data_IF_695885375183
#
_entry.id   IF_695885375183
#
_cell.length_a   1.000
_cell.length_b   1.000
_cell.length_c   1.000
_cell.angle_alpha   90.00
_cell.angle_beta   90.00
_cell.angle_gamma   90.00
#
_symmetry.space_group_name_H-M   'P 1'
#
loop_
_entity.id
_entity.type
_entity.pdbx_description
1 polymer ?
#
# COMPACT_ATOMS: atom_id res chain seq x y z
N UNK A 1 -7.95 4.38 45.98
CA UNK A 1 -7.87 3.63 44.92
C UNK A 1 -8.53 3.02 44.01
N UNK A 2 -9.50 4.02 42.89
CA UNK A 2 -10.23 3.67 42.50
C UNK A 2 -10.02 4.37 40.87
N UNK A 3 -9.55 3.68 39.53
CA UNK A 3 -9.40 5.13 39.20
C UNK A 3 -8.43 3.88 37.86
N UNK A 4 -8.95 2.75 37.06
CA UNK A 4 -8.57 2.01 35.85
C UNK A 4 -10.10 1.61 35.18
N UNK A 5 -10.77 1.93 34.87
CA UNK A 5 -12.07 1.43 33.84
C UNK A 5 -13.02 2.32 33.35
N UNK A 6 -12.40 3.48 32.65
CA UNK A 6 -13.18 4.93 32.21
C UNK A 6 -13.43 4.43 30.68
N UNK A 7 -12.10 4.18 30.28
CA UNK A 7 -11.43 4.19 28.49
C UNK A 7 -12.15 3.37 27.61
N UNK A 8 -12.29 2.18 28.35
CA UNK A 8 -13.07 1.02 27.26
C UNK A 8 -14.93 1.31 26.83
N UNK A 9 -15.25 2.43 27.63
CA UNK A 9 -16.98 2.55 27.49
C UNK A 9 -17.13 3.95 26.86
N UNK A 10 -15.90 4.52 26.54
CA UNK A 10 -16.57 5.97 25.83
C UNK A 10 -16.80 5.56 24.63
N UNK A 11 -16.07 4.88 23.48
CA UNK A 11 -16.42 4.28 22.04
C UNK A 11 -17.47 3.66 21.69
N UNK A 12 -18.15 2.65 22.96
CA UNK A 12 -19.93 2.76 22.25
C UNK A 12 -20.70 3.22 22.55
N UNK A 13 -20.64 4.04 23.54
CA UNK A 13 -21.64 5.29 24.11
C UNK A 13 -21.95 6.44 22.94
N UNK A 14 -20.57 6.49 21.75
CA UNK A 14 -21.19 7.59 20.77
C UNK A 14 -21.41 6.93 19.44
N UNK A 15 -21.65 5.71 19.49
CA UNK A 15 -22.51 5.10 18.22
C UNK A 15 -23.38 4.82 18.84
N UNK A 16 -24.24 5.26 19.73
CA UNK A 16 -25.65 4.88 20.23
C UNK A 16 -26.70 6.30 20.52
N UNK A 17 -26.08 6.96 19.97
CA UNK A 17 -26.69 8.48 20.04
C UNK A 17 -26.99 8.76 18.83
N UNK A 18 -26.14 8.20 17.23
CA UNK A 18 -26.85 8.82 16.41
C UNK A 18 -27.64 7.50 15.47
N UNK A 19 -29.04 7.83 15.67
CA UNK A 19 -30.11 7.35 14.49
C UNK A 19 -30.29 5.67 14.05
N UNK A 20 -29.93 4.74 15.01
CA UNK A 20 -29.61 2.92 15.28
C UNK A 20 -30.97 2.46 15.16
N UNK A 21 -31.95 3.04 14.46
CA UNK A 21 -33.31 2.43 15.27
C UNK A 21 -34.09 1.54 14.02
N UNK A 22 -33.60 2.47 12.38
CA UNK A 22 -34.16 2.21 10.90
C UNK A 22 -33.65 1.08 9.99
N UNK A 23 -32.58 0.38 9.84
CA UNK A 23 -32.05 -0.33 8.82
C UNK A 23 -31.54 -1.63 9.31
N UNK A 24 -31.63 -1.97 10.64
CA UNK A 24 -31.36 -3.42 10.75
C UNK A 24 -31.92 -4.72 10.39
N UNK A 25 -32.86 -4.51 9.87
CA UNK A 25 -34.32 -5.68 9.22
C UNK A 25 -33.92 -6.01 7.89
N UNK A 26 -33.12 -5.13 7.03
CA UNK A 26 -33.17 -5.50 5.78
C UNK A 26 -31.84 -5.17 4.85
N UNK A 27 -30.72 -5.55 5.66
CA UNK A 27 -29.61 -6.20 4.22
C UNK A 27 -29.29 -7.46 5.10
N UNK A 28 -30.17 -8.25 3.99
CA UNK A 28 -29.79 -9.56 3.46
C UNK A 28 -29.45 -9.55 1.95
N UNK A 29 -27.58 -9.10 2.42
CA UNK A 29 -26.97 -9.17 0.92
C UNK A 29 -27.48 -10.19 -0.03
N UNK A 30 -28.03 -9.97 -1.30
CA UNK A 30 -28.00 -10.96 -2.18
C UNK A 30 -26.67 -11.77 -2.75
N UNK A 31 -27.18 -13.18 -2.95
CA UNK A 31 -26.32 -14.12 -3.51
C UNK A 31 -25.81 -13.32 -4.81
N UNK A 32 -24.34 -13.24 -4.77
CA UNK A 32 -23.53 -11.93 -5.83
C UNK A 32 -23.47 -10.82 -5.40
N UNK A 33 -23.60 -10.60 -4.23
CA UNK A 33 -23.49 -8.92 -4.06
C UNK A 33 -22.31 -8.87 -2.94
N UNK A 34 -21.32 -7.87 -2.85
CA UNK A 34 -20.47 -7.88 -1.55
C UNK A 34 -21.15 -7.89 -0.47
N UNK A 35 -20.88 -8.43 0.43
CA UNK A 35 -21.09 -8.10 1.97
C UNK A 35 -20.64 -6.54 2.31
N UNK A 36 -21.56 -6.11 2.97
CA UNK A 36 -21.50 -4.70 4.01
C UNK A 36 -20.63 -4.42 4.86
N UNK A 37 -20.01 -3.27 5.18
CA UNK A 37 -20.00 -2.87 6.71
C UNK A 37 -18.72 -4.10 7.34
N UNK A 38 -18.87 -4.12 8.47
CA UNK A 38 -17.08 -4.45 9.63
C UNK A 38 -17.57 -6.09 10.16
N UNK A 39 -16.54 -6.79 10.10
CA UNK A 39 -16.69 -8.15 10.17
C UNK A 39 -15.67 -8.55 11.15
N UNK A 40 -15.57 -9.01 12.49
CA UNK A 40 -14.13 -9.69 13.19
C UNK A 40 -14.06 -11.12 13.19
N UNK A 41 -13.40 -11.63 13.53
CA UNK A 41 -12.99 -13.17 13.19
C UNK A 41 -13.64 -13.97 14.93
N UNK A 42 -14.28 -14.81 15.27
CA UNK A 42 -15.08 -15.20 16.37
C UNK A 42 -14.47 -15.73 17.12
N UNK A 43 -12.97 -16.54 16.61
CA UNK A 43 -12.10 -17.20 16.88
C UNK A 43 -10.83 -16.10 17.50
N UNK A 44 -10.46 -14.91 16.70
CA UNK A 44 -9.33 -14.01 16.62
C UNK A 44 -9.82 -12.31 16.69
N UNK A 45 -10.05 -12.16 17.61
CA UNK A 45 -10.87 -10.64 17.81
C UNK A 45 -9.66 -9.37 17.34
N UNK A 46 -8.66 -10.03 17.10
CA UNK A 46 -7.28 -8.81 16.10
C UNK A 46 -7.59 -9.03 15.17
N UNK A 47 -8.19 -10.39 14.22
CA UNK A 47 -8.28 -10.07 12.89
C UNK A 47 -9.51 -9.62 12.46
N UNK A 48 -9.82 -8.68 11.74
CA UNK A 48 -10.62 -7.32 11.14
C UNK A 48 -11.04 -7.52 9.71
N UNK A 49 -11.98 -7.62 9.30
CA UNK A 49 -12.34 -7.14 7.77
C UNK A 49 -13.37 -6.41 7.36
N UNK A 50 -13.38 -5.47 6.74
CA UNK A 50 -14.64 -4.35 6.10
C UNK A 50 -14.63 -3.99 4.77
N UNK A 51 -15.79 -4.18 4.34
CA UNK A 51 -16.06 -3.64 3.12
C UNK A 51 -16.44 -2.25 2.98
N UNK A 52 -16.14 -1.22 2.02
CA UNK A 52 -16.03 0.31 1.89
C UNK A 52 -15.95 0.63 0.64
N UNK A 53 -16.62 1.41 -0.33
CA UNK A 53 -16.49 2.16 -1.42
C UNK A 53 -15.95 0.97 -2.30
N UNK A 54 -16.23 -0.13 -2.66
CA UNK A 54 -16.07 -1.34 -3.41
C UNK A 54 -14.02 -1.29 -2.88
N UNK A 55 -13.98 -1.65 -1.97
CA UNK A 55 -12.95 -1.75 -1.20
C UNK A 55 -12.92 -3.01 -0.42
N UNK A 56 -12.11 -3.86 0.14
CA UNK A 56 -12.05 -4.71 1.49
C UNK A 56 -10.63 -4.23 1.79
N UNK A 57 -10.95 -3.97 3.49
CA UNK A 57 -9.67 -3.62 4.34
C UNK A 57 -9.73 -4.91 5.05
N UNK A 58 -8.40 -5.55 5.45
CA UNK A 58 -7.94 -6.24 5.89
C UNK A 58 -7.17 -5.93 7.24
N UNK A 59 -7.74 -5.90 8.46
CA UNK A 59 -6.40 -5.36 9.19
C UNK A 59 -6.23 -6.15 10.61
N UNK A 60 -5.39 -6.38 11.15
CA UNK A 60 -4.68 -6.92 12.13
C UNK A 60 -3.37 -6.53 12.78
N UNK A 61 -3.02 -6.57 14.18
CA UNK A 61 -1.88 -5.89 14.75
C UNK A 61 -2.50 -4.85 15.08
N UNK A 62 -4.26 -4.48 15.32
CA UNK A 62 -4.51 -3.00 15.50
C UNK A 62 -4.79 -1.83 14.89
N UNK A 63 -4.59 -2.31 13.05
CA UNK A 63 -4.60 -1.24 12.40
C UNK A 63 -4.43 -2.19 10.77
N UNK A 64 -5.20 -1.42 9.83
CA UNK A 64 -5.45 -2.18 8.44
C UNK A 64 -3.97 -2.29 8.01
N UNK A 65 -3.63 -3.11 7.20
CA UNK A 65 -2.65 -4.21 6.90
C UNK A 65 -2.63 -4.30 5.05
N UNK A 66 -4.04 -4.48 4.84
CA UNK A 66 -4.22 -5.09 3.56
C UNK A 66 -5.34 -4.71 2.80
N UNK A 67 -5.88 -4.15 1.90
CA UNK A 67 -6.51 -3.93 0.94
C UNK A 67 -6.73 -4.07 -0.58
N UNK A 68 -7.55 -4.61 -0.66
CA UNK A 68 -8.03 -4.94 -1.88
C UNK A 68 -8.91 -3.97 -2.41
N UNK A 69 -8.58 -3.47 -3.59
CA UNK A 69 -9.34 -1.80 -4.46
C UNK A 69 -10.45 -2.52 -5.63
N UNK A 70 -11.27 -1.78 -6.10
CA UNK A 70 -11.84 -2.03 -7.28
C UNK A 70 -12.59 -3.78 -7.05
N UNK A 71 -13.27 -3.64 -5.79
CA UNK A 71 -13.37 -5.44 -5.57
C UNK A 71 -14.70 -5.40 -6.50
N UNK A 72 -15.05 -6.39 -7.27
CA UNK A 72 -16.09 -6.82 -7.68
C UNK A 72 -16.80 -8.19 -7.49
N UNK A 73 -18.21 -8.06 -7.19
CA UNK A 73 -18.68 -9.85 -7.31
C UNK A 73 -18.53 -10.46 -8.18
N UNK A 74 -17.98 -11.90 -7.47
CA UNK A 74 -17.63 -13.20 -8.22
C UNK A 74 -18.49 -14.57 -7.27
N UNK A 75 -18.69 -15.46 -8.06
CA UNK A 75 -19.32 -16.48 -7.78
C UNK A 75 -18.92 -17.12 -6.13
N UNK A 76 -17.55 -17.01 -6.52
CA UNK A 76 -16.71 -17.74 -5.09
C UNK A 76 -16.56 -16.66 -4.17
N UNK A 77 -16.72 -15.47 -4.33
CA UNK A 77 -16.74 -14.23 -3.42
C UNK A 77 -16.68 -13.12 -4.05
N UNK A 78 -15.12 -11.93 -4.21
CA UNK A 78 -15.24 -11.32 -5.35
C UNK A 78 -13.76 -11.18 -6.07
N UNK A 79 -13.31 -10.63 -7.17
CA UNK A 79 -12.33 -9.94 -7.71
C UNK A 79 -12.02 -8.59 -7.77
N UNK A 80 -10.88 -8.87 -7.30
CA UNK A 80 -10.39 -7.01 -6.87
C UNK A 80 -8.88 -6.78 -7.35
N UNK A 81 -8.37 -5.34 -6.92
CA UNK A 81 -7.01 -5.29 -7.48
C UNK A 81 -6.16 -5.25 -6.11
N UNK A 82 -5.48 -5.73 -5.49
CA UNK A 82 -4.07 -5.65 -4.78
C UNK A 82 -2.80 -5.49 -5.13
N UNK A 83 -2.15 -4.06 -4.55
CA UNK A 83 -0.94 -3.72 -5.30
C UNK A 83 -0.86 -3.54 -6.66
N UNK A 84 -1.61 -3.54 -7.24
CA UNK A 84 -1.45 -3.39 -8.67
C UNK A 84 -2.03 -4.45 -9.09
N UNK A 85 -2.31 -5.31 -8.92
CA UNK A 85 -2.56 -7.35 -9.51
C UNK A 85 -3.88 -7.93 -8.87
N UNK A 86 -4.60 -8.42 -9.96
CA UNK A 86 -5.62 -9.22 -9.81
C UNK A 86 -5.64 -10.10 -8.59
N UNK A 87 -6.40 -9.76 -7.30
CA UNK A 87 -6.90 -10.60 -6.30
C UNK A 87 -8.18 -11.54 -6.01
N UNK A 88 -8.25 -12.49 -6.02
CA UNK A 88 -9.32 -13.14 -5.35
C UNK A 88 -9.61 -13.53 -4.20
N UNK A 89 -10.91 -12.84 -3.94
CA UNK A 89 -11.22 -13.33 -2.43
C UNK A 89 -12.77 -13.97 -2.00
N UNK A 90 -12.49 -14.88 -1.06
CA UNK A 90 -12.97 -15.83 -1.58
C UNK A 90 -14.06 -16.01 0.13
N UNK A 91 -14.57 -15.52 -0.14
CA UNK A 91 -16.16 -15.65 0.81
C UNK A 91 -17.53 -16.46 0.78
N UNK A 92 -18.06 -16.65 1.88
CA UNK A 92 -19.79 -17.38 1.61
C UNK A 92 -20.45 -16.67 2.70
N UNK A 93 -21.55 -17.04 3.00
CA UNK A 93 -22.28 -16.25 4.11
C UNK A 93 -22.89 -17.79 4.40
N UNK A 94 -22.87 -17.82 6.15
CA UNK A 94 -23.77 -19.07 6.70
C UNK A 94 -23.76 -18.51 7.81
N UNK A 95 -25.96 -18.17 7.47
CA UNK A 95 -26.88 -17.56 8.27
C UNK A 95 -26.46 -15.98 8.65
N UNK A 96 -25.55 -15.95 9.96
CA UNK A 96 -25.40 -14.54 10.28
C UNK A 96 -23.84 -14.46 10.38
N UNK A 97 -23.36 -15.54 9.88
CA UNK A 97 -21.84 -15.28 9.95
C UNK A 97 -21.27 -15.33 8.16
N UNK A 98 -19.97 -14.45 8.21
CA UNK A 98 -19.27 -14.63 7.01
C UNK A 98 -17.93 -15.43 6.96
N UNK A 99 -18.03 -16.52 6.08
CA UNK A 99 -16.90 -17.44 6.31
C UNK A 99 -15.89 -16.73 5.06
N UNK A 100 -15.14 -16.70 5.82
CA UNK A 100 -14.05 -15.73 4.87
C UNK A 100 -12.62 -16.59 4.65
N UNK A 101 -12.09 -16.44 3.50
CA UNK A 101 -10.61 -17.51 3.30
C UNK A 101 -9.54 -16.19 3.15
N UNK A 102 -9.30 -16.34 4.03
CA UNK A 102 -7.64 -15.13 4.37
C UNK A 102 -6.44 -16.17 3.56
N UNK A 103 -6.25 -15.66 2.45
CA UNK A 103 -5.45 -15.81 1.20
C UNK A 103 -3.61 -16.39 1.98
N UNK A 104 -3.50 -15.31 3.27
CA UNK A 104 -2.03 -15.02 3.85
C UNK A 104 -1.91 -16.00 4.62
N UNK A 105 -2.70 -16.69 5.45
CA UNK A 105 -2.46 -17.92 6.50
C UNK A 105 -3.10 -19.16 5.77
N UNK A 106 -3.96 -19.32 5.26
CA UNK A 106 -4.90 -20.61 4.37
C UNK A 106 -6.54 -20.76 4.95
N UNK A 107 -6.20 -20.03 6.53
CA UNK A 107 -7.16 -20.08 7.35
C UNK A 107 -8.68 -19.94 7.00
N UNK A 108 -9.76 -20.74 6.94
CA UNK A 108 -11.21 -20.45 7.03
C UNK A 108 -11.29 -19.59 8.55
N UNK A 109 -12.16 -18.29 8.27
CA UNK A 109 -12.05 -17.29 9.06
C UNK A 109 -14.01 -17.34 9.41
N UNK A 110 -14.39 -17.82 10.75
CA UNK A 110 -15.97 -17.30 10.91
C UNK A 110 -16.22 -15.96 11.28
N UNK A 111 -16.61 -15.42 10.77
CA UNK A 111 -16.45 -13.49 11.18
C UNK A 111 -17.88 -13.34 11.33
N UNK A 112 -17.83 -12.28 12.72
CA UNK A 112 -19.30 -12.13 12.76
C UNK A 112 -19.25 -10.54 12.37
N UNK A 113 -20.41 -10.02 12.12
CA UNK A 113 -21.03 -8.58 11.87
C UNK A 113 -20.39 -8.02 13.25
N UNK A 114 -19.75 -6.30 13.44
CA UNK A 114 -19.73 -5.79 14.08
C UNK A 114 -20.73 -4.70 13.87
N UNK A 115 -21.38 -3.78 14.78
CA UNK A 115 -22.40 -2.77 14.78
C UNK A 115 -21.66 -1.10 14.43
N UNK A 116 -20.32 -1.01 14.31
CA UNK A 116 -19.39 -0.21 13.63
C UNK A 116 -18.88 -0.71 13.44
N UNK A 117 -17.69 1.25 12.62
CA UNK A 117 -16.19 0.58 12.55
C UNK A 117 -15.38 0.50 13.24
N UNK A 118 -14.76 -0.35 13.72
CA UNK A 118 -13.55 0.24 14.17
C UNK A 118 -12.33 1.26 14.07
N UNK A 119 -11.75 1.68 15.46
CA UNK A 119 -10.97 2.49 15.61
C UNK A 119 -9.17 1.95 14.52
N UNK A 120 -9.14 0.48 14.70
CA UNK A 120 -8.35 0.13 13.43
C UNK A 120 -8.03 0.08 12.71
N UNK A 121 -9.19 0.83 11.61
CA UNK A 121 -9.68 1.14 10.37
C UNK A 121 -9.18 2.56 10.19
N UNK A 122 -9.35 3.01 11.00
CA UNK A 122 -8.55 4.83 11.41
C UNK A 122 -7.44 4.13 10.10
N UNK A 123 -6.86 4.80 9.22
CA UNK A 123 -5.43 4.90 8.26
C UNK A 123 -4.51 6.08 9.23
N UNK A 124 -4.32 5.73 11.07
CA UNK A 124 -3.72 6.07 11.51
C UNK A 124 -2.53 5.62 11.91
N UNK A 125 -1.60 6.08 11.56
CA UNK A 125 -0.26 6.01 12.63
C UNK A 125 0.68 7.48 12.85
N UNK A 126 0.24 7.74 14.29
CA UNK A 126 1.33 8.95 14.58
C UNK A 126 2.76 8.75 14.37
N UNK A 127 3.52 9.04 13.24
CA UNK A 127 4.62 9.31 13.97
C UNK A 127 5.12 10.50 14.61
N UNK A 128 6.49 10.21 15.69
CA UNK A 128 6.92 11.62 16.70
C UNK A 128 7.16 12.50 15.34
N UNK A 129 7.70 13.61 15.66
CA UNK A 129 8.38 14.60 14.99
C UNK A 129 9.71 14.80 15.23
N UNK A 130 10.38 14.56 13.99
CA UNK A 130 11.91 14.38 13.98
C UNK A 130 12.72 15.64 15.20
N UNK A 131 13.17 14.55 15.90
CA UNK A 131 13.99 15.28 17.05
C UNK A 131 15.33 14.74 17.05
N UNK A 132 16.41 15.48 18.06
CA UNK A 132 17.43 15.49 17.58
C UNK A 132 18.07 13.91 18.41
N UNK A 133 19.00 13.30 17.98
CA UNK A 133 19.35 11.99 18.64
C UNK A 133 20.53 12.07 18.70
N UNK A 134 21.18 11.03 19.57
CA UNK A 134 22.79 10.90 19.92
C UNK A 134 23.57 10.48 18.58
N UNK A 135 24.59 10.82 18.51
CA UNK A 135 25.33 11.06 16.73
C UNK A 135 25.95 9.22 16.44
N UNK A 136 25.99 9.03 17.84
CA UNK A 136 26.23 7.45 17.42
C UNK A 136 24.71 6.64 17.64
N UNK A 137 23.75 7.50 17.65
CA UNK A 137 22.42 6.11 16.89
C UNK A 137 22.37 6.69 15.84
N UNK A 138 22.48 7.94 15.39
CA UNK A 138 22.31 8.66 13.85
C UNK A 138 22.90 7.55 12.86
N UNK A 139 24.77 6.96 13.56
CA UNK A 139 25.86 6.40 12.91
C UNK A 139 24.68 5.27 12.17
N UNK A 140 24.52 4.35 13.69
CA UNK A 140 23.95 2.84 14.08
C UNK A 140 23.19 2.41 13.01
N UNK A 141 21.88 3.76 13.11
CA UNK A 141 20.88 3.69 12.21
C UNK A 141 21.16 3.98 10.69
N UNK A 142 22.12 4.68 10.13
CA UNK A 142 22.21 4.87 8.58
C UNK A 142 23.27 3.66 8.33
N UNK A 143 23.91 3.08 9.31
CA UNK A 143 24.68 1.83 8.61
C UNK A 143 23.46 1.18 8.40
N UNK A 144 22.87 0.40 9.44
CA UNK A 144 21.70 -0.73 9.51
C UNK A 144 20.71 -0.57 8.00
N UNK A 145 20.31 0.65 7.55
CA UNK A 145 19.55 0.85 6.66
C UNK A 145 19.89 0.46 5.52
N UNK A 146 21.68 1.32 5.22
CA UNK A 146 21.96 1.38 4.22
C UNK A 146 22.11 -0.07 3.90
N UNK A 147 22.37 -1.15 5.11
CA UNK A 147 22.79 -2.54 4.12
C UNK A 147 22.22 -3.13 3.59
N UNK A 148 20.39 -2.99 4.68
CA UNK A 148 19.50 -3.43 4.18
C UNK A 148 18.84 -2.94 2.31
N UNK A 149 18.84 -1.75 2.64
CA UNK A 149 18.41 -1.30 1.36
C UNK A 149 19.59 -1.77 0.14
N UNK A 150 20.87 -1.58 0.19
CA UNK A 150 21.87 -2.63 -0.55
C UNK A 150 20.99 -3.96 -0.72
N UNK A 151 20.85 -4.43 0.15
CA UNK A 151 20.66 -5.78 0.14
C UNK A 151 19.41 -5.92 -0.53
N UNK A 152 18.74 -5.10 -0.51
CA UNK A 152 17.24 -5.15 -1.06
C UNK A 152 17.23 -5.00 -2.64
N UNK A 153 18.30 -3.66 -2.87
CA UNK A 153 18.40 -3.53 -3.98
C UNK A 153 18.78 -4.18 -5.20
N UNK A 154 19.75 -5.20 -4.57
CA UNK A 154 20.65 -6.19 -4.99
C UNK A 154 19.73 -7.14 -5.61
N UNK A 155 19.13 -7.23 -5.20
CA UNK A 155 17.83 -8.12 -5.67
C UNK A 155 16.80 -8.11 -6.92
N UNK A 156 16.34 -6.29 -6.62
CA UNK A 156 15.16 -5.96 -7.45
C UNK A 156 15.67 -5.76 -9.19
N UNK A 157 17.42 -5.45 -9.41
CA UNK A 157 17.60 -4.51 -10.37
C UNK A 157 17.27 -5.42 -12.12
N UNK A 158 16.72 -4.27 -12.60
CA UNK A 158 16.36 -4.16 -14.14
C UNK A 158 17.20 -3.59 -14.74
N UNK A 159 17.15 -4.18 -16.34
CA UNK A 159 18.47 -3.83 -17.18
C UNK A 159 18.86 -2.42 -17.62
N UNK A 160 18.49 -1.34 -17.03
CA UNK A 160 19.10 -0.15 -17.44
C UNK A 160 18.83 0.86 -16.26
N UNK A 161 19.57 1.86 -16.18
CA UNK A 161 19.49 2.93 -14.88
C UNK A 161 18.55 3.98 -15.56
N UNK A 162 17.86 4.92 -14.97
CA UNK A 162 16.78 5.45 -14.43
C UNK A 162 17.66 6.90 -14.77
N UNK A 163 17.54 7.49 -16.27
CA UNK A 163 18.45 8.71 -16.22
C UNK A 163 18.43 9.87 -15.44
N UNK A 164 17.30 10.20 -14.57
CA UNK A 164 16.63 11.18 -13.78
C UNK A 164 17.18 10.50 -12.29
N UNK A 165 17.89 9.46 -12.02
CA UNK A 165 18.02 9.00 -10.70
C UNK A 165 19.61 8.93 -10.62
N UNK A 166 19.88 10.22 -10.25
CA UNK A 166 21.12 9.97 -9.43
C UNK A 166 22.73 9.06 -9.17
N UNK A 167 23.49 8.04 -9.46
CA UNK A 167 23.67 7.42 -8.62
C UNK A 167 23.63 5.69 -9.61
N UNK A 168 23.11 5.59 -10.55
CA UNK A 168 22.92 4.30 -10.98
C UNK A 168 24.36 3.72 -11.61
N UNK A 169 24.93 2.69 -10.97
CA UNK A 169 26.00 1.59 -11.58
C UNK A 169 25.81 0.56 -12.98
N UNK A 170 27.05 0.59 -13.80
CA UNK A 170 26.68 -0.47 -15.00
C UNK A 170 25.94 -1.55 -14.40
N UNK A 171 25.04 -2.23 -15.17
CA UNK A 171 24.52 -3.96 -14.85
C UNK A 171 24.85 -4.83 -15.26
N UNK A 172 24.77 -5.79 -14.34
CA UNK A 172 25.28 -7.24 -15.38
C UNK A 172 23.21 -7.89 -15.32
N UNK A 173 23.45 -8.87 -16.34
CA UNK A 173 22.31 -10.09 -16.77
C UNK A 173 20.84 -10.28 -16.35
N UNK A 174 19.94 -9.70 -16.23
CA UNK A 174 18.83 -10.46 -16.09
C UNK A 174 18.04 -11.24 -15.80
N UNK A 175 17.27 -11.62 -14.48
CA UNK A 175 16.90 -13.05 -14.18
C UNK A 175 14.78 -12.93 -15.12
N UNK A 176 14.99 -13.21 -15.28
CA UNK A 176 13.58 -13.65 -16.01
C UNK A 176 12.16 -12.81 -15.83
N UNK A 177 11.54 -11.98 -16.30
CA UNK A 177 10.36 -11.54 -15.66
C UNK A 177 8.83 -12.58 -15.46
N UNK A 178 8.53 -12.58 -14.03
CA UNK A 178 7.56 -13.61 -13.24
C UNK A 178 7.70 -14.66 -12.66
N UNK A 179 8.56 -14.54 -11.74
CA UNK A 179 8.71 -15.50 -10.31
C UNK A 179 8.59 -14.30 -9.31
N UNK A 180 7.40 -14.50 -8.55
CA UNK A 180 7.61 -14.23 -7.08
C UNK A 180 8.93 -15.14 -6.38
N UNK A 181 10.33 -14.38 -6.17
CA UNK A 181 11.15 -15.02 -5.47
C UNK A 181 10.26 -14.61 -4.03
N UNK A 182 10.16 -15.59 -3.35
CA UNK A 182 9.51 -15.63 -1.90
C UNK A 182 10.58 -15.32 -1.08
N UNK A 183 12.27 -15.09 -1.49
CA UNK A 183 12.93 -14.28 -0.42
C UNK A 183 12.86 -12.67 -0.58
N UNK A 184 12.22 -12.63 -1.89
CA UNK A 184 11.87 -10.83 -2.02
C UNK A 184 10.79 -10.13 -1.11
N UNK A 185 9.74 -11.37 -0.75
CA UNK A 185 8.35 -11.04 0.18
C UNK A 185 9.00 -10.97 1.28
N UNK A 186 9.90 -11.93 1.89
CA UNK A 186 10.42 -12.66 3.18
C UNK A 186 11.11 -11.14 3.59
N UNK A 187 12.16 -10.68 2.79
CA UNK A 187 12.96 -9.72 2.99
C UNK A 187 12.49 -8.38 3.03
N UNK A 188 11.30 -8.44 2.42
CA UNK A 188 10.40 -6.88 2.06
C UNK A 188 9.34 -6.82 3.82
N UNK A 189 9.25 -7.97 3.87
CA UNK A 189 8.38 -8.22 5.87
C UNK A 189 9.58 -7.62 6.78
N UNK A 190 10.49 -8.36 6.53
CA UNK A 190 11.46 -8.03 7.99
C UNK A 190 12.07 -6.38 7.51
N UNK A 191 12.31 -6.06 6.69
CA UNK A 191 12.74 -4.90 6.10
C UNK A 191 11.40 -3.76 6.88
N UNK A 192 9.98 -4.05 6.78
CA UNK A 192 8.98 -3.38 7.22
C UNK A 192 8.62 -3.16 8.54
N UNK A 193 8.91 -4.03 9.09
CA UNK A 193 9.27 -4.12 10.57
C UNK A 193 10.34 -3.46 11.29
N UNK A 194 11.37 -3.47 10.58
CA UNK A 194 12.48 -2.63 11.07
C UNK A 194 12.02 -1.32 10.95
N UNK A 195 11.72 -0.70 9.58
CA UNK A 195 11.70 0.66 9.11
C UNK A 195 10.24 1.22 9.84
N UNK A 196 9.42 0.54 10.53
CA UNK A 196 8.37 0.68 11.00
C UNK A 196 9.20 1.01 12.68
N UNK A 197 9.56 0.40 13.00
CA UNK A 197 10.05 0.82 14.20
C UNK A 197 11.06 1.57 14.54
N UNK A 198 12.06 1.60 13.61
CA UNK A 198 13.01 2.82 13.68
C UNK A 198 12.18 4.41 13.15
N UNK A 199 11.16 4.61 12.65
CA UNK A 199 10.43 5.42 12.35
C UNK A 199 9.70 6.24 13.57
N UNK A 200 8.92 5.08 14.36
CA UNK A 200 8.30 4.93 15.44
C UNK A 200 9.03 5.59 16.78
N UNK A 201 10.15 5.53 16.35
CA UNK A 201 11.57 5.75 18.07
C UNK A 201 11.86 6.92 17.57
N UNK A 202 12.27 6.92 15.77
CA UNK A 202 12.97 8.76 15.95
C UNK A 202 12.60 9.25 15.25
N UNK A 203 11.30 9.36 14.80
CA UNK A 203 10.70 9.83 13.71
C UNK A 203 11.02 9.71 12.12
N UNK A 204 10.79 10.04 10.85
CA UNK A 204 11.35 9.83 9.59
C UNK A 204 12.52 10.22 9.57
N UNK A 205 13.40 9.09 9.06
CA UNK A 205 14.69 9.33 8.68
C UNK A 205 15.08 10.50 7.72
N UNK A 206 14.94 11.54 7.88
CA UNK A 206 15.25 12.43 7.29
C UNK A 206 16.55 13.02 6.81
N UNK A 207 16.51 14.19 5.69
CA UNK A 207 18.55 14.17 5.21
C UNK A 207 18.87 15.27 6.09
N UNK A 208 18.35 16.08 7.28
CA UNK A 208 19.30 16.85 7.40
C UNK A 208 19.78 16.13 9.14
N UNK A 209 18.62 15.12 9.69
CA UNK A 209 19.86 14.11 10.85
C UNK A 209 20.32 13.23 10.16
N UNK A 210 20.16 12.47 9.26
CA UNK A 210 20.63 11.50 8.43
C UNK A 210 21.17 11.65 7.41
N UNK A 211 20.97 12.48 6.71
CA UNK A 211 21.69 12.93 5.13
C UNK A 211 21.06 11.83 4.12
N UNK A 212 21.56 12.66 2.91
CA UNK A 212 20.66 12.46 1.93
C UNK A 212 21.15 11.08 1.48
N UNK A 213 21.76 9.81 1.89
CA UNK A 213 21.82 8.19 1.35
C UNK A 213 20.76 7.73 2.36
N UNK A 214 20.95 8.26 3.41
CA UNK A 214 20.39 7.08 4.65
C UNK A 214 18.61 7.71 4.42
N UNK A 215 18.64 8.82 4.18
CA UNK A 215 16.72 9.10 4.22
C UNK A 215 16.55 8.42 2.95
N UNK A 216 17.32 8.30 1.53
CA UNK A 216 17.26 7.49 0.62
C UNK A 216 16.80 5.78 0.61
N UNK A 217 17.08 5.56 1.11
CA UNK A 217 17.90 4.19 2.20
C UNK A 217 15.95 3.55 2.76
N UNK A 218 15.87 4.87 3.56
CA UNK A 218 14.44 4.94 4.50
C UNK A 218 13.24 4.72 3.38
N UNK A 219 13.37 5.90 2.34
CA UNK A 219 12.31 5.95 1.85
C UNK A 219 12.22 4.33 0.75
N UNK A 220 13.53 3.69 0.22
CA UNK A 220 12.81 2.59 -0.48
C UNK A 220 12.54 1.80 0.55
N UNK A 221 13.27 1.34 1.52
CA UNK A 221 12.40 0.10 2.44
C UNK A 221 10.91 0.82 2.78
N UNK A 222 10.77 1.75 3.18
CA UNK A 222 9.05 1.77 3.03
C UNK A 222 8.48 2.05 2.02
N UNK A 223 9.12 2.16 0.79
CA UNK A 223 8.27 1.84 -0.18
C UNK A 223 7.69 0.75 -0.73
N UNK A 224 8.75 -0.67 -0.60
CA UNK A 224 8.48 -1.74 -0.69
C UNK A 224 7.46 -2.56 0.66
N UNK A 225 7.45 -1.95 1.44
CA UNK A 225 6.59 -2.56 2.53
C UNK A 225 5.08 -2.96 1.86
N UNK A 226 4.63 -1.54 0.92
CA UNK A 226 3.11 -1.97 0.82
C UNK A 226 1.96 -2.01 2.04
N UNK A 227 2.88 -1.37 2.90
CA UNK A 227 1.92 -1.15 3.77
C UNK A 227 1.02 0.50 4.27
N UNK A 228 -0.33 0.26 4.02
CA UNK A 228 -0.69 1.80 3.84
C UNK A 228 -0.57 2.67 4.65
N UNK A 229 -0.89 2.17 5.79
CA UNK A 229 -0.95 3.03 6.66
C UNK A 229 0.43 3.31 7.03
N UNK A 230 1.55 2.62 7.05
CA UNK A 230 2.68 3.45 7.62
C UNK A 230 3.33 4.19 5.59
N UNK A 231 2.69 4.13 5.33
CA UNK A 231 3.12 5.08 3.76
C UNK A 231 2.48 6.21 3.70
N UNK A 232 1.08 6.09 4.08
CA UNK A 232 0.65 7.28 5.00
C UNK A 232 1.14 8.10 5.83
N UNK A 233 1.87 7.60 6.56
CA UNK A 233 2.12 8.39 7.96
C UNK A 233 3.44 8.99 7.42
N UNK A 234 4.31 8.20 6.32
CA UNK A 234 5.55 8.95 6.12
C UNK A 234 5.40 10.04 5.31
N UNK A 235 3.94 10.11 4.21
CA UNK A 235 3.85 11.07 3.40
C UNK A 235 4.20 12.56 3.42
N UNK A 236 3.61 13.04 4.52
CA UNK A 236 3.51 14.43 5.14
C UNK A 236 5.58 14.71 5.29
N UNK A 237 6.36 13.77 5.57
CA UNK A 237 7.64 13.99 5.92
C UNK A 237 8.41 14.11 4.63
N UNK A 238 8.41 12.67 4.02
CA UNK A 238 8.97 13.50 2.14
C UNK A 238 8.20 14.30 1.91
N UNK A 239 7.50 14.87 2.18
CA UNK A 239 7.04 16.25 1.43
C UNK A 239 7.46 16.75 1.53
N UNK A 240 7.78 17.14 2.85
CA UNK A 240 8.45 18.62 3.58
C UNK A 240 10.11 18.58 3.23
N UNK A 241 10.97 17.20 2.94
CA UNK A 241 12.61 16.64 2.24
C UNK A 241 12.15 17.15 0.91
N UNK A 242 10.92 17.48 0.19
CA UNK A 242 11.29 17.90 -1.50
C UNK A 242 11.43 19.03 -1.43
N UNK A 243 9.73 19.78 -0.28
CA UNK A 243 9.35 21.29 -0.60
C UNK A 243 10.97 21.97 -0.04
N UNK A 244 11.47 21.67 0.88
CA UNK A 244 13.32 21.99 1.07
C UNK A 244 14.18 21.56 -0.16
N UNK A 245 13.82 20.71 -0.90
CA UNK A 245 14.71 20.79 -1.91
C UNK A 245 16.01 19.19 -1.52
N UNK A 246 15.88 19.26 -0.60
CA UNK A 246 16.73 18.03 0.01
C UNK A 246 16.71 16.83 -0.66
N UNK A 247 15.81 16.40 -1.10
CA UNK A 247 15.54 15.20 -1.79
C UNK A 247 14.80 15.53 -3.70
N UNK A 248 14.44 14.48 -4.43
CA UNK A 248 13.73 14.61 -5.70
C UNK A 248 12.25 14.85 -5.72
N UNK A 249 11.93 15.52 -6.25
CA UNK A 249 10.47 15.13 -6.43
C UNK A 249 9.83 13.81 -6.73
N UNK A 250 9.85 13.29 -7.57
CA UNK A 250 10.54 11.97 -7.71
C UNK A 250 9.92 11.12 -6.54
N UNK A 251 10.22 10.88 -5.49
CA UNK A 251 10.48 10.34 -4.21
C UNK A 251 9.73 10.70 -3.85
N UNK A 252 8.73 11.86 -3.59
CA UNK A 252 7.02 11.73 -3.58
C UNK A 252 6.22 11.68 -4.10
N UNK A 253 6.18 11.44 -5.43
CA UNK A 253 5.41 10.74 -6.45
C UNK A 253 5.39 9.29 -6.41
N UNK A 254 6.53 8.52 -6.68
CA UNK A 254 6.48 7.05 -5.86
C UNK A 254 5.61 6.77 -4.51
N UNK A 255 6.15 7.75 -3.96
CA UNK A 255 5.72 7.18 -2.55
C UNK A 255 4.11 7.61 -2.32
N UNK A 256 3.76 8.47 -2.49
CA UNK A 256 1.86 8.96 -2.93
C UNK A 256 1.53 7.86 -3.91
N UNK A 257 1.33 7.87 -5.07
CA UNK A 257 0.97 6.26 -5.89
C UNK A 257 0.86 5.27 -5.24
N UNK A 258 1.95 4.78 -4.65
CA UNK A 258 2.16 3.11 -3.79
C UNK A 258 1.12 3.54 -2.82
N UNK A 259 1.32 4.49 -1.80
CA UNK A 259 0.25 4.66 -0.74
C UNK A 259 -0.78 4.75 -1.08
N UNK A 260 -1.30 5.46 -2.26
CA UNK A 260 -2.74 5.67 -3.24
C UNK A 260 -3.14 4.26 -3.36
N UNK A 261 -1.96 2.99 -4.15
CA UNK A 261 -2.40 2.14 -4.57
C UNK A 261 -2.71 0.88 -3.52
N UNK A 262 -1.79 1.49 -2.20
CA UNK A 262 -2.42 0.15 -1.10
C UNK A 262 -2.90 1.05 -0.77
N UNK A 263 -4.10 1.68 -0.38
CA UNK A 263 -5.31 2.24 0.06
C UNK A 263 -6.45 1.64 -0.83
N UNK A 264 -6.21 1.43 -2.27
CA UNK A 264 -7.50 0.78 -3.32
C UNK A 264 -7.35 1.94 -3.74
N UNK A 265 -6.83 2.70 -3.52
CA UNK A 265 -7.14 4.24 -4.83
C UNK A 265 -5.74 4.43 -5.94
N UNK A 266 -6.53 5.58 -6.82
CA UNK A 266 -6.13 5.31 -7.92
C UNK A 266 -4.56 6.49 -7.67
N UNK A 267 -3.62 6.45 -8.62
CA UNK A 267 -2.68 7.29 -8.59
C UNK A 267 -2.49 8.06 -9.32
N UNK A 268 -2.12 9.24 -9.07
CA UNK A 268 -1.61 10.85 -9.57
C UNK A 268 -0.73 10.95 -10.78
N UNK A 269 0.25 10.01 -9.98
CA UNK A 269 2.09 10.78 -11.26
C UNK A 269 2.09 9.78 -12.10
N UNK A 270 1.16 8.41 -11.79
CA UNK A 270 1.44 7.34 -13.15
C UNK A 270 2.91 6.48 -12.50
N UNK A 271 3.67 6.94 -11.56
CA UNK A 271 4.71 5.78 -11.34
C UNK A 271 4.96 4.45 -10.99
N UNK A 272 3.61 4.12 -10.95
CA UNK A 272 3.86 2.35 -10.54
C UNK A 272 3.33 1.67 -11.97
N UNK A 273 3.87 0.78 -12.53
CA UNK A 273 3.73 0.24 -13.70
C UNK A 273 3.92 -1.68 -13.35
N UNK A 274 3.18 -2.27 -14.19
CA UNK A 274 3.11 -3.62 -14.44
C UNK A 274 3.61 -3.92 -15.56
N UNK A 275 4.18 -5.26 -15.48
CA UNK A 275 4.24 -5.75 -16.90
C UNK A 275 2.80 -6.82 -17.34
N UNK A 276 2.46 -6.56 -18.32
CA UNK A 276 1.65 -7.96 -19.03
C UNK A 276 1.56 -9.10 -19.03
N UNK A 277 1.21 -10.30 -19.69
CA UNK A 277 1.83 -11.90 -19.82
C UNK A 277 2.74 -11.21 -20.98
N UNK A 278 2.44 -10.28 -21.52
CA UNK A 278 3.05 -10.22 -23.08
C UNK A 278 4.52 -9.85 -23.01
N UNK A 279 5.05 -8.66 -21.55
CA UNK A 279 5.66 -7.75 -21.47
C UNK A 279 5.72 -6.55 -21.65
N UNK A 280 4.25 -6.06 -22.20
CA UNK A 280 4.13 -4.51 -21.91
C UNK A 280 4.05 -3.95 -20.39
N UNK A 281 4.77 -2.80 -20.65
CA UNK A 281 4.47 -1.80 -19.38
C UNK A 281 2.99 -1.24 -19.73
N UNK A 282 2.50 -1.34 -18.62
CA UNK A 282 1.21 -1.24 -18.29
C UNK A 282 1.31 -0.20 -17.12
N UNK A 283 0.93 1.49 -17.10
CA UNK A 283 0.48 2.15 -16.21
C UNK A 283 -0.41 1.38 -15.37
N UNK A 284 -0.31 1.08 -14.05
CA UNK A 284 -1.41 0.97 -13.01
C UNK A 284 -2.39 2.35 -13.28
N UNK A 285 -3.81 2.07 -12.78
CA UNK A 285 -4.85 3.10 -12.92
C UNK A 285 -4.60 5.04 -12.10
N UNK A 286 -4.68 5.16 -13.08
CA UNK A 286 -4.73 7.02 -12.44
C UNK A 286 -6.01 7.81 -12.18
N UNK A 287 -6.14 8.75 -11.39
CA UNK A 287 -7.37 8.98 -10.86
C UNK A 287 -7.90 10.51 -12.06
N UNK A 288 -6.93 10.45 -13.11
CA UNK A 288 -7.02 11.45 -14.34
C UNK A 288 -6.01 11.18 -15.01
N UNK A 289 -6.02 10.87 -16.68
CA UNK A 289 -4.92 10.69 -17.41
C UNK A 289 -4.98 12.12 -17.89
N UNK A 290 -5.66 13.40 -17.93
CA UNK A 290 -5.52 14.65 -18.21
C UNK A 290 -4.57 15.15 -17.13
N UNK A 291 -3.63 16.01 -18.06
CA UNK A 291 -2.72 17.37 -16.91
C UNK A 291 -2.01 15.93 -16.33
N UNK A 292 -1.68 14.72 -16.13
CA UNK A 292 -0.65 14.09 -15.50
C UNK A 292 0.65 14.93 -15.42
N UNK A 293 0.89 14.88 -17.09
CA UNK A 293 2.95 15.36 -16.93
C UNK A 293 2.51 17.16 -16.77
N UNK A 294 1.76 18.20 -16.68
CA UNK A 294 1.63 19.08 -15.64
C UNK A 294 1.92 18.67 -14.12
N UNK A 295 1.30 17.69 -13.35
CA UNK A 295 1.35 16.83 -12.15
C UNK A 295 2.76 16.75 -12.11
N UNK A 296 3.26 16.35 -12.93
CA UNK A 296 4.61 15.75 -12.88
C UNK A 296 5.42 16.69 -12.96
N UNK A 297 5.51 17.49 -13.50
CA UNK A 297 6.34 18.61 -14.11
C UNK A 297 6.15 19.65 -12.68
N UNK A 298 5.22 20.04 -12.05
CA UNK A 298 5.39 20.32 -11.40
C UNK A 298 6.37 19.93 -10.04
N UNK A 299 6.73 18.90 -9.78
CA UNK A 299 7.73 18.17 -9.10
C UNK A 299 8.85 17.95 -9.91
N UNK A 300 8.89 18.57 -10.73
CA UNK A 300 10.28 18.37 -11.72
C UNK A 300 10.63 17.28 -12.35
N UNK A 301 9.55 16.35 -12.74
CA UNK A 301 9.83 14.82 -13.07
C UNK A 301 9.23 15.38 -15.10
N UNK A 302 10.88 14.50 -15.57
CA UNK A 302 9.74 14.27 -17.41
C UNK A 302 8.29 13.84 -17.61
N UNK A 303 7.82 14.09 -18.53
CA UNK A 303 6.39 13.47 -19.00
C UNK A 303 6.56 11.83 -19.27
N UNK A 304 5.58 11.37 -18.37
CA UNK A 304 4.94 10.28 -18.28
C UNK A 304 5.42 8.98 -19.76
N UNK A 305 5.46 9.42 -20.73
CA UNK A 305 5.79 8.96 -21.68
C UNK A 305 7.55 8.53 -21.53
N UNK A 306 8.09 9.49 -21.27
CA UNK A 306 9.54 9.13 -21.42
C UNK A 306 10.29 8.91 -19.90
N UNK A 307 9.26 8.68 -19.12
CA UNK A 307 9.22 7.78 -17.67
C UNK A 307 8.94 6.22 -18.17
N UNK A 308 8.41 5.81 -18.82
CA UNK A 308 7.88 4.43 -19.48
C UNK A 308 8.61 4.09 -20.63
N UNK A 309 9.09 4.89 -21.63
CA UNK A 309 10.04 4.65 -22.36
C UNK A 309 11.65 4.28 -21.87
N UNK A 310 11.75 4.40 -21.06
CA UNK A 310 12.96 3.62 -20.42
C UNK A 310 12.81 2.66 -19.11
N UNK A 311 11.48 2.17 -19.42
CA UNK A 311 11.39 1.02 -18.23
C UNK A 311 10.62 0.01 -19.81
N UNK A 312 11.18 0.31 -21.29
CA UNK A 312 11.23 -0.45 -22.38
C UNK A 312 9.58 -0.46 -23.30
N UNK A 313 9.01 0.47 -22.83
CA UNK A 313 7.79 0.90 -23.08
C UNK A 313 8.04 1.58 -24.23
N UNK A 314 6.87 1.44 -25.48
CA UNK A 314 6.49 1.91 -26.99
C UNK A 314 6.09 3.12 -27.16
N UNK A 315 5.20 3.36 -25.82
CA UNK A 315 4.52 4.28 -25.71
C UNK A 315 3.62 4.11 -24.19
N UNK A 316 2.40 5.50 -24.12
CA UNK A 316 2.37 5.02 -22.12
C UNK A 316 0.72 4.20 -22.91
N UNK A 317 0.63 2.88 -22.01
CA UNK A 317 -0.42 2.17 -21.84
C UNK A 317 -0.86 2.21 -20.83
N UNK A 318 -2.24 2.14 -20.61
CA UNK A 318 -2.54 2.03 -18.62
C UNK A 318 -3.67 0.93 -18.79
N UNK A 319 -3.61 0.35 -17.43
CA UNK A 319 -4.28 -1.23 -17.44
C UNK A 319 -5.85 -0.35 -17.11
N UNK A 320 -7.02 -1.19 -17.38
CA UNK A 320 -8.52 -0.28 -17.87
C UNK A 320 -8.65 -0.26 -16.51
N UNK A 321 -8.12 -1.62 -15.85
CA UNK A 321 -8.99 -1.67 -13.75
C UNK A 321 -7.38 -2.87 -13.59
N UNK A 322 -7.65 -3.09 -12.43
CA UNK A 322 -6.52 -3.87 -11.95
C UNK A 322 -7.12 -5.52 -12.91
N UNK A 323 -6.56 -6.14 -13.49
CA UNK A 323 -7.19 -6.91 -14.25
C UNK A 323 -7.27 -6.60 -15.92
N UNK A 324 -6.25 -6.57 -16.47
CA UNK A 324 -6.18 -6.95 -17.84
C UNK A 324 -4.68 -7.06 -18.45
N UNK A 325 -4.20 -7.84 -17.64
CA UNK A 325 -2.72 -9.00 -17.89
C UNK A 325 -3.29 -9.71 -19.34
N UNK A 326 -4.95 -9.95 -19.66
CA UNK A 326 -5.33 -10.93 -20.01
C UNK A 326 -6.54 -10.55 -21.46
N UNK A 327 -6.49 -9.69 -21.52
CA UNK A 327 -8.01 -8.79 -22.38
C UNK A 327 -7.56 -7.79 -23.14
N UNK A 328 -6.21 -7.59 -23.59
CA UNK A 328 -6.23 -6.42 -24.59
C UNK A 328 -6.58 -7.36 -26.16
N UNK A 329 -7.64 -6.45 -26.73
CA UNK A 329 -8.36 -7.51 -27.85
C UNK A 329 -7.02 -7.37 -29.15
N UNK A 330 -6.27 -8.03 -29.75
CA UNK A 330 -5.40 -7.96 -30.82
C UNK A 330 -5.99 -6.50 -31.80
N UNK A 331 -4.78 -6.23 -32.22
CA UNK A 331 -5.07 -4.61 -32.99
C UNK A 331 -6.13 -5.51 -34.60
N UNK A 332 -6.86 -4.46 -34.43
CA UNK A 332 -7.91 -4.93 -35.78
C UNK A 332 -7.06 -4.65 -37.15
N UNK A 333 -6.70 -5.51 -37.96
CA UNK A 333 -5.87 -5.11 -39.11
C UNK A 333 -6.41 -4.15 -40.06
#
# INVERSE_FOLDING_TARGET
MVGKNLLTRASLVLCLLLGFAARQLLAAGLPGSLPEGYWQDAADPDFLIGFEDSRLLIGYGGRVREVVGSLSPSEEGAVGCEAGRESHVSFTREGPLLLFLDAKSGKHRRLRRLPCRPDSFLFALTLPEPFPIAEARVLAIQKEIWERDRAEQAALRPAQPLSWLPGALPAPAPNPPGALDFRMIEQATENAELIETLVKEVGWIDVRRFGYPASKAAFFLVQHTWDPVLLQAVLPFVKRDVDAGLIEGSTYALLFDRASLAAGLRQRYGTQVVSDDRGNVLVLPVEAREGIDDRRQALGMGPLADYVAVLGAAGVAFSEECGSASSLPPPQR
#
